data_IF_514987893409
#
_entry.id   IF_514987893409
#
_cell.length_a   1.000
_cell.length_b   1.000
_cell.length_c   1.000
_cell.angle_alpha   90.00
_cell.angle_beta   90.00
_cell.angle_gamma   90.00
#
_symmetry.space_group_name_H-M   'P 1'
#
loop_
_entity.id
_entity.type
_entity.pdbx_description
1 polymer ?
#
# COMPACT_ATOMS: atom_id res chain seq x y z
N UNK A 1 -19.84 3.36 23.86
CA UNK A 1 -18.82 2.34 23.09
C UNK A 1 -17.78 3.18 22.42
N UNK A 2 -16.59 2.91 22.56
CA UNK A 2 -15.95 3.13 21.33
C UNK A 2 -16.27 2.40 20.47
N UNK A 3 -16.31 3.39 19.12
CA UNK A 3 -16.35 2.92 17.49
C UNK A 3 -15.09 2.22 17.49
N UNK A 4 -15.01 1.35 17.08
CA UNK A 4 -13.00 0.83 16.91
C UNK A 4 -12.98 1.11 15.47
N UNK A 5 -12.61 2.04 15.31
CA UNK A 5 -11.87 2.69 13.82
C UNK A 5 -10.60 2.18 13.68
N UNK A 6 -10.53 1.59 12.55
CA UNK A 6 -8.57 1.29 11.99
C UNK A 6 -8.35 2.25 11.45
N UNK A 7 -8.92 3.22 10.71
CA UNK A 7 -8.57 4.51 9.95
C UNK A 7 -9.85 5.58 10.18
N UNK A 8 -9.40 6.68 10.44
CA UNK A 8 -10.53 7.52 10.37
C UNK A 8 -9.37 9.02 9.16
N UNK A 9 -10.02 9.62 8.48
CA UNK A 9 -9.93 10.54 7.64
C UNK A 9 -11.07 12.05 7.92
N UNK A 10 -10.31 13.05 8.77
CA UNK A 10 -11.31 13.78 9.33
C UNK A 10 -11.14 15.50 8.39
N UNK A 11 -12.14 15.74 7.73
CA UNK A 11 -12.03 17.12 6.99
C UNK A 11 -11.19 17.12 6.10
N UNK A 12 -10.54 15.97 5.28
CA UNK A 12 -9.31 16.30 4.57
C UNK A 12 -9.88 17.00 2.94
N UNK A 13 -8.66 18.47 3.15
CA UNK A 13 -8.98 19.18 1.69
C UNK A 13 -7.77 18.69 1.46
N UNK A 14 -7.18 18.90 0.20
CA UNK A 14 -6.59 19.01 -1.25
C UNK A 14 -6.11 19.85 -2.14
N UNK A 15 -5.67 20.75 -1.85
CA UNK A 15 -5.47 21.86 -3.30
C UNK A 15 -4.23 21.68 -4.30
N UNK A 16 -4.49 21.61 -5.77
CA UNK A 16 -2.94 21.89 -6.27
C UNK A 16 -3.43 23.16 -6.88
N UNK A 17 -2.34 23.58 -7.29
CA UNK A 17 -2.64 24.67 -8.73
C UNK A 17 -3.63 24.64 -8.95
N UNK A 18 -4.51 25.74 -9.13
CA UNK A 18 -5.69 26.10 -9.90
C UNK A 18 -6.61 24.85 -10.01
N UNK A 19 -6.81 23.58 -8.83
CA UNK A 19 -7.52 22.66 -8.49
C UNK A 19 -8.22 22.14 -7.43
N UNK A 20 -9.04 22.34 -6.71
CA UNK A 20 -9.36 21.56 -5.65
C UNK A 20 -9.99 20.42 -5.79
N UNK A 21 -9.04 19.28 -5.21
CA UNK A 21 -9.15 17.61 -5.90
C UNK A 21 -10.30 16.82 -4.17
N UNK A 22 -9.57 17.43 -3.46
CA UNK A 22 -10.57 17.23 -2.18
C UNK A 22 -10.67 18.22 -1.08
N UNK A 23 -12.63 18.30 -1.44
CA UNK A 23 -13.06 20.11 -1.14
C UNK A 23 -12.94 19.74 0.82
N UNK A 24 -14.18 18.78 1.25
CA UNK A 24 -13.73 18.46 2.70
C UNK A 24 -14.28 16.93 2.65
N UNK A 25 -13.46 16.02 3.33
CA UNK A 25 -14.07 14.62 2.71
C UNK A 25 -13.39 13.42 4.16
N UNK A 26 -14.41 13.66 4.78
CA UNK A 26 -14.68 12.97 6.39
C UNK A 26 -14.78 11.27 5.54
N UNK A 27 -14.06 10.26 6.17
CA UNK A 27 -13.96 8.62 6.02
C UNK A 27 -13.92 7.83 7.12
N UNK A 28 -14.19 7.05 7.79
CA UNK A 28 -14.34 6.46 8.84
C UNK A 28 -13.93 5.11 8.32
N UNK A 29 -13.42 3.90 8.58
CA UNK A 29 -12.89 2.71 8.19
C UNK A 29 -12.79 1.58 9.97
N UNK A 30 -13.85 1.00 10.04
CA UNK A 30 -14.21 0.02 11.24
C UNK A 30 -12.80 -1.45 10.91
N UNK A 31 -12.54 -1.96 12.33
CA UNK A 31 -12.04 -3.43 12.18
C UNK A 31 -12.90 -4.20 11.29
N UNK A 32 -12.58 -4.96 10.17
CA UNK A 32 -12.91 -5.61 9.58
C UNK A 32 -13.48 -5.54 8.56
N UNK A 33 -14.24 -4.18 8.28
CA UNK A 33 -14.58 -3.86 7.16
C UNK A 33 -14.32 -3.58 5.86
N UNK A 34 -14.94 -3.75 4.96
CA UNK A 34 -14.52 -3.56 3.88
C UNK A 34 -15.19 -2.46 2.74
N UNK A 35 -14.24 -1.18 3.02
CA UNK A 35 -15.25 -0.23 2.21
C UNK A 35 -15.20 0.18 0.98
N UNK A 36 -16.29 0.15 0.00
CA UNK A 36 -16.10 0.81 -1.36
C UNK A 36 -16.10 2.07 -1.62
N UNK A 37 -15.18 2.82 -2.22
CA UNK A 37 -15.02 3.98 -2.83
C UNK A 37 -15.57 4.04 -4.18
N UNK A 38 -16.68 5.07 -4.19
CA UNK A 38 -17.46 4.85 -5.88
C UNK A 38 -17.39 6.35 -6.00
N UNK A 39 -17.20 6.70 -7.44
CA UNK A 39 -17.17 7.88 -7.99
C UNK A 39 -16.77 8.06 -9.79
N UNK A 40 -17.23 9.10 -10.26
CA UNK A 40 -16.28 9.03 -11.31
C UNK A 40 -15.04 9.24 -11.14
N UNK A 41 -14.54 9.48 -12.81
CA UNK A 41 -12.84 9.98 -13.04
C UNK A 41 -12.71 11.27 -12.30
N UNK A 42 -12.02 11.71 -12.17
CA UNK A 42 -11.60 13.15 -11.28
C UNK A 42 -11.87 13.06 -10.40
N UNK A 43 -12.61 11.97 -9.18
CA UNK A 43 -13.74 12.48 -7.86
C UNK A 43 -12.81 13.15 -6.80
N UNK A 44 -11.57 12.75 -7.26
CA UNK A 44 -10.60 12.78 -5.83
C UNK A 44 -10.12 11.28 -5.14
N UNK A 45 -10.52 10.43 -5.51
CA UNK A 45 -10.38 8.75 -4.85
C UNK A 45 -8.88 8.34 -4.87
N UNK A 46 -8.47 8.27 -5.88
CA UNK A 46 -6.69 8.22 -6.12
C UNK A 46 -5.92 9.16 -5.31
N UNK A 47 -6.55 10.49 -5.09
CA UNK A 47 -6.15 11.76 -4.06
C UNK A 47 -6.40 11.27 -2.79
N UNK A 48 -7.12 10.93 -2.13
CA UNK A 48 -7.47 10.70 -1.05
C UNK A 48 -7.00 8.97 -0.53
N UNK A 49 -7.21 8.39 -1.13
CA UNK A 49 -5.74 6.86 -1.13
C UNK A 49 -4.72 7.20 -0.64
N UNK A 50 -3.83 8.28 -1.31
CA UNK A 50 -3.02 8.94 -1.32
C UNK A 50 -2.25 9.82 -0.61
N UNK A 51 -3.82 10.22 0.10
CA UNK A 51 -3.66 10.90 1.57
C UNK A 51 -3.23 9.98 2.51
N UNK A 52 -4.25 9.21 2.40
CA UNK A 52 -4.05 8.12 3.27
C UNK A 52 -2.42 7.25 3.60
N UNK A 53 -2.09 6.95 2.73
CA UNK A 53 -0.74 6.36 2.52
C UNK A 53 0.69 7.29 2.61
N UNK A 54 0.32 8.52 2.66
CA UNK A 54 1.31 9.69 2.86
C UNK A 54 2.06 9.93 1.84
N UNK A 55 1.73 9.71 0.58
CA UNK A 55 2.42 9.44 -0.83
C UNK A 55 1.70 10.95 -0.84
N UNK A 56 1.13 11.66 -0.67
CA UNK A 56 0.33 13.31 -0.77
C UNK A 56 0.01 13.75 0.57
N UNK A 57 0.63 14.86 0.82
CA UNK A 57 0.21 15.33 2.37
C UNK A 57 -1.44 16.39 1.89
N UNK A 58 -1.98 16.43 2.87
CA UNK A 58 -3.44 16.66 2.89
C UNK A 58 -2.95 18.52 2.97
N UNK A 59 -4.15 19.42 2.11
CA UNK A 59 -3.82 20.58 2.74
C UNK A 59 -4.32 21.29 4.28
N UNK A 60 -5.04 20.21 4.52
CA UNK A 60 -6.03 20.49 5.84
C UNK A 60 -6.87 18.97 6.06
N UNK A 61 -7.20 18.92 7.73
CA UNK A 61 -7.86 17.97 7.82
C UNK A 61 -7.03 16.96 8.68
N UNK A 62 -7.23 15.83 9.22
CA UNK A 62 -6.77 14.46 10.42
C UNK A 62 -6.63 13.79 9.57
N UNK A 63 -5.09 12.58 10.15
CA UNK A 63 -5.41 11.40 9.72
C UNK A 63 -5.39 10.41 10.75
N UNK A 64 -6.52 9.60 11.28
CA UNK A 64 -5.92 8.87 12.52
C UNK A 64 -5.79 7.43 12.17
N UNK A 65 -5.28 7.25 12.80
CA UNK A 65 -4.74 5.27 12.91
C UNK A 65 -4.84 4.54 14.17
N UNK A 66 -5.89 3.25 14.31
CA UNK A 66 -5.98 3.03 15.48
C UNK A 66 -6.15 3.87 16.86
N UNK A 67 -6.49 5.23 16.56
CA UNK A 67 -6.87 6.04 17.67
C UNK A 67 -5.91 7.47 17.57
N UNK A 68 -4.56 7.33 16.76
CA UNK A 68 -3.41 7.93 16.90
C UNK A 68 -3.53 8.85 15.60
N UNK A 69 -3.41 10.16 16.10
CA UNK A 69 -3.43 11.28 14.74
C UNK A 69 -2.12 11.21 14.44
N UNK A 70 -1.79 11.63 13.56
CA UNK A 70 -0.79 12.01 12.53
C UNK A 70 -1.02 13.23 12.54
N UNK A 71 -0.12 14.54 12.19
CA UNK A 71 -0.09 15.73 12.08
C UNK A 71 0.62 15.71 10.27
N UNK A 72 1.24 15.17 10.10
CA UNK A 72 2.04 14.43 8.77
C UNK A 72 1.89 13.01 8.77
N UNK A 73 1.47 12.05 7.35
CA UNK A 73 1.55 11.23 7.39
C UNK A 73 2.61 10.72 5.75
N UNK A 74 3.19 10.12 6.44
CA UNK A 74 4.50 9.74 5.41
C UNK A 74 4.39 8.44 5.15
N UNK A 75 4.66 7.61 3.69
CA UNK A 75 4.56 5.89 3.39
C UNK A 75 5.20 5.52 4.32
N UNK A 76 6.46 5.75 5.07
CA UNK A 76 7.00 4.84 6.13
C UNK A 76 6.22 5.46 6.96
N UNK A 77 5.76 5.93 7.93
CA UNK A 77 4.87 6.06 8.70
C UNK A 77 3.30 5.01 8.73
N UNK A 78 2.96 5.15 7.32
CA UNK A 78 1.79 4.90 6.82
C UNK A 78 1.91 3.05 7.02
N UNK A 79 3.06 2.48 6.16
CA UNK A 79 3.36 1.17 6.67
C UNK A 79 3.96 0.38 8.08
N UNK A 80 4.28 1.56 8.53
CA UNK A 80 4.52 1.04 10.23
C UNK A 80 3.56 1.14 10.95
N UNK A 81 2.23 1.62 10.23
CA UNK A 81 1.07 1.68 11.23
C UNK A 81 0.26 0.77 10.17
N UNK A 82 0.29 0.11 9.61
CA UNK A 82 0.40 -1.27 9.22
C UNK A 82 -1.20 -0.75 7.85
N UNK A 83 -0.96 0.37 7.39
CA UNK A 83 -1.31 1.02 5.49
C UNK A 83 -0.66 0.08 4.75
N UNK A 84 -1.14 -0.36 3.89
CA UNK A 84 -0.44 -1.10 2.84
C UNK A 84 -1.50 -0.51 1.88
N UNK A 85 -0.64 -0.37 0.19
CA UNK A 85 -1.28 0.65 -0.69
C UNK A 85 -1.00 -0.47 -2.00
N UNK A 86 -2.17 -1.41 -2.63
CA UNK A 86 -1.80 -1.63 -4.10
C UNK A 86 -2.37 -0.35 -5.48
N UNK A 87 -1.04 -0.04 -6.29
CA UNK A 87 -1.81 1.00 -6.90
C UNK A 87 -1.57 0.06 -8.46
N UNK A 88 -2.61 0.81 -9.01
CA UNK A 88 -3.44 0.25 -10.53
C UNK A 88 -1.97 0.47 -11.11
N UNK A 89 -1.08 1.06 -11.19
CA UNK A 89 0.10 0.74 -12.53
C UNK A 89 1.35 -0.57 -11.81
N UNK A 90 1.77 -1.39 -12.58
CA UNK A 90 2.54 -2.47 -11.89
C UNK A 90 3.60 -1.99 -11.53
N UNK A 91 4.53 -1.87 -10.71
CA UNK A 91 5.81 -1.64 -10.25
C UNK A 91 6.84 -2.46 -10.07
N UNK A 92 6.16 -3.78 -10.54
CA UNK A 92 7.39 -4.60 -10.64
C UNK A 92 8.68 -4.59 -11.72
N UNK A 93 9.90 -5.08 -11.23
CA UNK A 93 11.25 -4.48 -11.92
C UNK A 93 11.21 -6.35 -12.51
N UNK A 94 10.89 -5.83 -13.96
CA UNK A 94 10.44 -7.46 -14.91
C UNK A 94 11.75 -8.86 -15.05
N UNK A 95 12.88 -7.94 -14.81
CA UNK A 95 14.51 -8.66 -14.37
C UNK A 95 14.92 -8.99 -13.27
N UNK A 96 13.95 -8.66 -12.43
CA UNK A 96 14.18 -9.29 -11.08
C UNK A 96 13.42 -10.38 -10.93
N UNK A 97 13.45 -11.61 -10.25
CA UNK A 97 13.12 -12.29 -9.60
C UNK A 97 11.47 -12.00 -8.86
N UNK A 98 10.66 -13.29 -8.49
CA UNK A 98 9.41 -13.06 -7.95
C UNK A 98 9.63 -12.63 -6.31
N UNK A 99 10.74 -13.00 -5.80
CA UNK A 99 11.63 -12.99 -4.52
C UNK A 99 12.18 -11.59 -4.80
N UNK A 100 12.74 -11.05 -5.13
CA UNK A 100 13.04 -9.77 -5.48
C UNK A 100 12.63 -8.76 -5.05
N UNK A 101 11.28 -8.71 -6.35
CA UNK A 101 10.74 -7.80 -6.43
C UNK A 101 10.03 -7.62 -4.87
N UNK A 102 9.43 -8.82 -4.75
CA UNK A 102 8.52 -8.34 -2.98
C UNK A 102 9.74 -7.72 -1.87
N UNK A 103 10.65 -7.89 -1.97
CA UNK A 103 11.89 -7.36 -1.30
C UNK A 103 12.41 -6.16 -1.69
N UNK A 104 12.22 -5.85 -2.96
CA UNK A 104 12.38 -4.53 -3.13
C UNK A 104 13.13 -3.19 -2.28
N UNK A 105 13.93 -2.95 -2.04
CA UNK A 105 14.09 -1.22 -1.36
C UNK A 105 14.20 -2.01 0.60
N UNK A 106 13.79 -3.06 0.73
CA UNK A 106 13.88 -4.20 2.03
C UNK A 106 14.68 -5.25 2.07
N UNK A 107 16.02 -5.43 1.57
CA UNK A 107 16.19 -6.86 1.43
C UNK A 107 16.37 -7.58 2.44
N UNK A 108 16.24 -8.83 2.79
CA UNK A 108 16.99 -9.72 3.82
C UNK A 108 18.32 -10.01 3.89
N UNK A 109 19.09 -9.28 4.83
CA UNK A 109 20.50 -9.64 4.90
C UNK A 109 20.67 -9.97 5.79
N UNK A 110 22.17 -10.60 5.76
CA UNK A 110 22.80 -12.07 6.28
C UNK A 110 24.48 -10.88 6.45
N UNK A 111 24.37 -10.49 7.88
CA UNK A 111 25.70 -9.56 7.84
C UNK A 111 25.55 -8.24 6.85
N UNK A 112 26.81 -8.00 6.00
CA UNK A 112 26.84 -6.70 4.68
C UNK A 112 26.24 -7.62 3.29
N UNK A 113 25.80 -8.84 3.69
CA UNK A 113 25.55 -9.77 2.37
C UNK A 113 23.50 -9.46 2.52
N UNK A 114 23.14 -9.94 0.56
CA UNK A 114 21.91 -10.11 0.43
C UNK A 114 21.76 -11.66 0.98
N UNK A 115 20.92 -12.01 1.75
CA UNK A 115 20.15 -13.52 1.72
C UNK A 115 18.72 -13.63 1.08
N UNK A 116 19.73 -14.22 0.03
CA UNK A 116 18.31 -14.68 -1.71
C UNK A 116 18.16 -15.94 -0.99
N UNK A 117 18.66 -16.80 -0.10
CA UNK A 117 17.92 -17.95 0.27
C UNK A 117 16.87 -17.64 0.98
N UNK A 118 17.34 -16.60 2.42
CA UNK A 118 16.11 -16.56 2.85
C UNK A 118 14.97 -15.42 2.05
N UNK A 119 15.06 -14.62 1.58
CA UNK A 119 14.43 -13.96 0.38
C UNK A 119 13.36 -14.46 -0.31
N UNK A 120 13.40 -15.93 -0.97
CA UNK A 120 13.43 -16.96 -1.62
C UNK A 120 12.24 -17.99 -0.61
N UNK A 121 13.10 -17.83 0.47
CA UNK A 121 11.97 -18.78 1.76
C UNK A 121 10.81 -17.83 1.81
N UNK A 122 11.08 -16.95 2.52
CA UNK A 122 9.64 -15.96 2.80
C UNK A 122 8.66 -15.50 1.53
N UNK A 123 9.14 -15.41 0.34
CA UNK A 123 8.30 -15.63 -0.73
C UNK A 123 7.72 -16.49 -0.86
N UNK A 124 8.45 -17.54 -0.83
CA UNK A 124 7.39 -19.32 -1.07
C UNK A 124 6.13 -19.25 -0.21
N UNK A 125 6.74 -18.84 1.12
CA UNK A 125 5.57 -18.95 2.08
C UNK A 125 4.36 -17.87 1.66
N UNK A 126 4.58 -16.67 1.62
CA UNK A 126 3.85 -15.41 1.41
C UNK A 126 2.51 -16.18 -0.30
N UNK A 127 3.16 -17.01 -0.84
CA UNK A 127 2.78 -17.27 -2.01
C UNK A 127 2.07 -18.70 -1.64
N UNK A 128 2.37 -19.18 -0.34
CA UNK A 128 1.61 -20.00 0.06
C UNK A 128 0.27 -19.86 0.35
N UNK A 129 0.11 -18.73 1.02
CA UNK A 129 -0.46 -18.28 1.69
C UNK A 129 -2.06 -17.46 1.10
N UNK A 130 -1.49 -16.96 0.22
CA UNK A 130 -2.21 -16.61 -0.65
C UNK A 130 -2.83 -17.59 -2.12
N UNK A 131 -2.35 -18.65 -1.96
CA UNK A 131 -2.95 -20.26 -2.49
C UNK A 131 -2.00 -19.99 -3.90
N UNK A 132 -1.33 -19.16 -4.30
CA UNK A 132 -0.31 -19.23 -5.67
C UNK A 132 0.40 -19.66 -5.73
N UNK A 133 0.75 -20.08 -6.96
CA UNK A 133 2.04 -21.34 -7.49
C UNK A 133 2.72 -20.63 -8.18
N UNK A 134 3.57 -20.01 -7.88
CA UNK A 134 4.69 -19.01 -8.13
C UNK A 134 5.98 -19.78 -7.82
N UNK A 135 7.13 -19.95 -8.47
CA UNK A 135 8.50 -19.93 -8.29
C UNK A 135 9.53 -18.92 -7.84
N UNK A 136 9.71 -18.66 -6.61
CA UNK A 136 10.31 -17.34 -6.01
C UNK A 136 11.41 -16.87 -6.78
N UNK A 137 12.22 -18.03 -7.47
CA UNK A 137 13.16 -17.77 -8.30
C UNK A 137 13.01 -17.33 -10.03
N UNK A 138 11.38 -17.54 -10.25
CA UNK A 138 11.25 -16.90 -11.47
C UNK A 138 11.11 -15.77 -11.76
N UNK A 139 11.38 -14.77 -13.13
CA UNK A 139 11.64 -13.66 -13.29
C UNK A 139 10.57 -12.94 -13.54
N UNK A 140 9.87 -11.95 -13.23
CA UNK A 140 8.60 -11.27 -13.46
C UNK A 140 8.46 -11.43 -14.81
N UNK A 141 9.36 -10.91 -15.72
CA UNK A 141 8.83 -10.65 -17.13
C UNK A 141 8.09 -12.02 -17.92
N UNK A 142 8.51 -13.95 -17.21
CA UNK A 142 7.88 -14.64 -17.69
C UNK A 142 6.72 -14.93 -17.32
N UNK A 143 6.12 -13.89 -16.27
CA UNK A 143 4.60 -14.74 -15.21
C UNK A 143 3.85 -13.74 -16.05
N UNK A 144 2.64 -14.19 -16.55
CA UNK A 144 1.33 -13.57 -16.50
C UNK A 144 0.85 -12.39 -15.69
N UNK A 145 -0.25 -11.81 -16.27
CA UNK A 145 0.07 -10.03 -15.99
C UNK A 145 -0.74 -10.41 -14.77
N UNK A 146 -1.61 -11.51 -14.51
CA UNK A 146 -2.52 -11.97 -12.76
C UNK A 146 -0.99 -11.86 -11.79
N UNK A 147 -0.05 -12.91 -12.34
CA UNK A 147 0.59 -13.12 -10.94
C UNK A 147 1.62 -12.09 -10.95
N UNK A 148 2.17 -11.20 -11.82
CA UNK A 148 2.78 -9.87 -11.75
C UNK A 148 1.97 -8.84 -10.56
N UNK A 149 0.45 -9.24 -10.93
CA UNK A 149 -0.16 -8.70 -9.29
C UNK A 149 -0.30 -9.33 -8.43
N UNK A 150 -0.35 -10.60 -8.28
CA UNK A 150 -0.32 -10.97 -7.06
C UNK A 150 1.20 -11.42 -5.97
N UNK A 151 2.36 -10.77 -6.81
CA UNK A 151 3.39 -10.58 -5.95
C UNK A 151 3.39 -9.18 -5.76
N UNK A 152 2.75 -7.70 -6.39
CA UNK A 152 2.65 -7.15 -5.47
C UNK A 152 1.85 -6.96 -4.23
N UNK A 153 0.51 -8.03 -4.13
CA UNK A 153 0.00 -8.55 -2.90
C UNK A 153 0.67 -8.94 -2.13
N UNK A 154 1.33 -10.13 -2.42
CA UNK A 154 2.21 -10.48 -0.82
C UNK A 154 3.37 -9.99 -0.43
#
# INVERSE_FOLDING_TARGET
MSEDFVLELEHIRKEYPGVVALSDVTLQLRRGEILGLIGENGAGKSTLIKCCSGAVVPTSGKIKINGKEFDRMTPQLAAENGIAIIYQEFNNVKELSAAENMFLGRPIRKGISIDRKAMEAEAAKAFQQLHIKINPRELVKNLSVGYQQMIEIA
#
